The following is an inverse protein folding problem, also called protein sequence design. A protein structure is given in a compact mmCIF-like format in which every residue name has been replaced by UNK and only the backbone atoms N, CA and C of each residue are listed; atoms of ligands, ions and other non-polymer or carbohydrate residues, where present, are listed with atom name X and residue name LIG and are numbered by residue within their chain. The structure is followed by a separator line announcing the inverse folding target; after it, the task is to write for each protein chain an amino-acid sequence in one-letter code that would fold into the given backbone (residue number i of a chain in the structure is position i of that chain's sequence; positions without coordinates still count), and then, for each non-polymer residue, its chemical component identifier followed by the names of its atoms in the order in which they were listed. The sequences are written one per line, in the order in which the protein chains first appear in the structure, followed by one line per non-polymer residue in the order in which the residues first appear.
data_IF_487139472847
#
_entry.id   IF_487139472847
#
_cell.length_a   1.000
_cell.length_b   1.000
_cell.length_c   1.000
_cell.angle_alpha   90.00
_cell.angle_beta   90.00
_cell.angle_gamma   90.00
#
_symmetry.space_group_name_H-M   'P 1'
#
loop_
_entity.id
_entity.type
_entity.pdbx_description
1 polymer ?
#
# COMPACT_ATOMS: atom_id res chain seq x y z
N UNK A 1 -21.31 8.38 -4.33
CA UNK A 1 -20.58 8.15 -4.16
C UNK A 1 -19.27 8.86 -4.98
N UNK A 2 -18.84 9.92 -4.62
CA UNK A 2 -17.48 10.60 -5.02
C UNK A 2 -16.59 9.47 -5.32
N UNK A 3 -16.25 9.69 -6.52
CA UNK A 3 -15.07 9.05 -7.40
C UNK A 3 -13.74 9.91 -6.44
N UNK A 4 -13.03 9.70 -5.79
CA UNK A 4 -12.08 10.28 -5.17
C UNK A 4 -10.99 10.05 -6.64
N UNK A 5 -9.85 10.56 -7.07
CA UNK A 5 -8.98 10.41 -7.94
C UNK A 5 -7.69 10.83 -7.00
N UNK A 6 -6.95 9.51 -6.80
CA UNK A 6 -5.48 9.61 -6.19
C UNK A 6 -4.69 9.93 -7.22
N UNK A 7 -3.64 10.93 -7.35
CA UNK A 7 -2.70 10.96 -7.81
C UNK A 7 -1.33 10.30 -7.09
N UNK A 8 -1.31 9.42 -8.46
CA UNK A 8 -0.11 8.58 -8.15
C UNK A 8 1.19 9.35 -8.06
N UNK A 9 1.86 10.16 -8.57
CA UNK A 9 2.77 10.72 -8.77
C UNK A 9 2.92 11.27 -7.19
N UNK A 10 1.72 11.97 -6.88
CA UNK A 10 2.08 12.87 -5.33
C UNK A 10 2.09 11.82 -4.35
N UNK A 11 1.52 10.44 -3.97
CA UNK A 11 1.71 9.29 -3.93
C UNK A 11 2.97 8.82 -3.54
N UNK A 12 3.63 8.33 -4.64
CA UNK A 12 5.14 7.93 -4.51
C UNK A 12 6.18 9.11 -4.73
N UNK A 13 5.87 10.12 -4.88
CA UNK A 13 6.62 11.39 -5.27
C UNK A 13 7.70 11.36 -6.33
N UNK A 14 7.40 10.49 -6.85
CA UNK A 14 8.28 10.06 -8.35
C UNK A 14 7.19 10.08 -9.40
N UNK A 15 7.20 11.05 -10.77
CA UNK A 15 6.77 11.09 -11.82
C UNK A 15 7.30 9.76 -12.74
N UNK A 16 8.38 9.50 -13.11
CA UNK A 16 8.96 8.39 -13.97
C UNK A 16 8.40 6.98 -13.24
N UNK A 17 8.30 6.80 -12.07
CA UNK A 17 7.39 5.65 -11.42
C UNK A 17 6.02 6.16 -11.03
N UNK A 18 5.38 7.09 -11.64
CA UNK A 18 3.80 7.31 -11.38
C UNK A 18 3.58 6.79 -12.96
N UNK A 19 4.15 7.02 -14.02
CA UNK A 19 4.10 6.61 -14.99
C UNK A 19 3.92 5.51 -15.49
N UNK A 20 4.44 4.31 -15.01
CA UNK A 20 4.43 2.71 -14.87
C UNK A 20 2.88 2.59 -14.51
N UNK A 21 2.35 3.03 -13.63
CA UNK A 21 1.31 2.75 -13.40
C UNK A 21 -0.20 3.31 -13.91
N UNK A 22 0.07 4.14 -14.91
CA UNK A 22 -1.08 4.66 -15.72
C UNK A 22 -1.86 3.78 -16.22
N UNK A 23 -3.02 3.66 -15.85
CA UNK A 23 -4.40 2.41 -16.44
C UNK A 23 -4.10 1.32 -15.47
N UNK A 24 -2.89 0.96 -14.76
CA UNK A 24 -2.68 0.11 -13.87
C UNK A 24 -3.84 -0.31 -12.94
N UNK A 25 -3.46 -1.12 -11.89
CA UNK A 25 -4.59 -1.40 -10.67
C UNK A 25 -3.56 -0.84 -9.73
N UNK A 26 -4.84 -0.35 -8.30
CA UNK A 26 -4.00 -0.66 -7.08
C UNK A 26 -5.30 -0.84 -6.25
N UNK A 27 -4.84 -1.06 -4.97
CA UNK A 27 -5.67 -1.92 -4.25
C UNK A 27 -5.54 -0.98 -2.57
N UNK A 28 -6.54 -0.82 -1.98
CA UNK A 28 -5.99 0.22 -0.53
C UNK A 28 -6.99 -0.79 0.45
N UNK A 29 -5.83 -1.23 1.49
CA UNK A 29 -6.41 -1.89 2.20
C UNK A 29 -6.18 -1.08 3.86
N UNK A 30 -7.31 -0.83 4.29
CA UNK A 30 -7.57 -0.06 5.04
C UNK A 30 -7.61 -0.68 6.65
N UNK A 31 -6.60 -0.66 7.86
CA UNK A 31 -6.34 -1.90 8.94
C UNK A 31 -7.29 -0.57 10.10
N UNK A 32 -8.48 -0.97 10.60
CA UNK A 32 -8.43 -0.67 11.67
C UNK A 32 -7.53 -0.42 12.94
N UNK A 33 -7.80 0.29 14.10
CA UNK A 33 -7.16 -0.28 15.69
C UNK A 33 -6.81 -1.52 15.95
N UNK A 34 -8.03 -2.17 15.86
CA UNK A 34 -8.43 -3.70 16.53
C UNK A 34 -8.00 -4.58 14.89
N UNK A 35 -7.42 -4.32 13.88
CA UNK A 35 -7.65 -5.59 13.04
C UNK A 35 -5.97 -5.77 13.35
N UNK A 36 -5.38 -6.60 12.53
CA UNK A 36 -4.28 -7.00 12.28
C UNK A 36 -2.81 -6.05 11.83
N UNK A 37 -2.07 -5.81 12.22
CA UNK A 37 -0.74 -4.45 12.03
C UNK A 37 0.43 -5.41 11.11
N UNK A 38 0.83 -6.32 10.81
CA UNK A 38 1.65 -6.35 10.52
C UNK A 38 1.44 -6.38 8.63
N UNK A 39 2.80 -5.91 8.30
CA UNK A 39 2.74 -6.56 6.70
C UNK A 39 3.55 -7.42 6.20
N UNK A 40 3.15 -7.93 5.48
CA UNK A 40 3.91 -9.06 4.23
C UNK A 40 3.84 -9.12 3.27
N UNK A 41 5.06 -9.07 2.75
CA UNK A 41 5.12 -9.44 1.21
C UNK A 41 4.60 -10.26 0.18
N UNK A 42 3.67 -9.86 -0.66
CA UNK A 42 2.52 -11.00 -1.58
C UNK A 42 3.10 -11.81 -2.47
N UNK A 43 4.23 -11.49 -2.23
CA UNK A 43 4.34 -12.44 -3.64
C UNK A 43 6.83 -12.68 -3.49
N UNK A 44 7.37 -13.55 -3.73
CA UNK A 44 8.82 -13.54 -3.61
C UNK A 44 9.40 -11.82 -4.53
N UNK A 45 9.75 -11.49 -3.87
CA UNK A 45 10.61 -9.97 -4.82
C UNK A 45 11.70 -9.90 -4.53
N UNK A 46 12.53 -8.89 -5.29
CA UNK A 46 13.41 -8.14 -4.65
C UNK A 46 13.19 -6.65 -4.16
N UNK A 47 13.72 -5.92 -3.10
CA UNK A 47 13.15 -4.94 -2.96
C UNK A 47 14.76 -3.77 -3.86
N UNK A 48 13.74 -3.21 -4.73
CA UNK A 48 14.58 -2.62 -5.57
C UNK A 48 15.42 -1.32 -4.85
N UNK A 49 14.39 -0.52 -4.59
CA UNK A 49 14.16 0.64 -3.50
C UNK A 49 13.38 0.93 -2.92
N UNK A 50 13.42 1.87 -0.95
CA UNK A 50 12.93 1.88 -0.21
C UNK A 50 13.02 3.22 -0.05
N UNK A 51 11.97 4.51 0.16
CA UNK A 51 12.02 5.90 0.69
C UNK A 51 11.24 5.90 1.37
N UNK A 52 11.11 7.16 2.30
CA UNK A 52 10.07 7.54 2.81
C UNK A 52 9.49 9.32 2.12
N UNK A 53 8.23 9.44 2.43
CA UNK A 53 7.44 10.37 2.46
C UNK A 53 6.44 11.05 3.26
N UNK A 54 6.43 12.57 3.00
CA UNK A 54 5.53 12.91 3.72
C UNK A 54 6.14 13.24 5.35
N UNK A 55 5.77 14.20 6.46
CA UNK A 55 5.80 14.68 7.89
C UNK A 55 4.50 14.55 8.61
N UNK A 56 3.68 14.54 8.40
CA UNK A 56 2.29 14.34 9.01
C UNK A 56 1.50 13.38 9.11
N UNK A 57 0.47 12.90 9.79
CA UNK A 57 -0.07 12.06 9.68
C UNK A 57 -1.40 12.56 10.00
N UNK A 58 -2.42 12.54 9.10
CA UNK A 58 -4.07 13.07 9.28
C UNK A 58 -5.07 11.86 9.77
N UNK A 59 -5.91 11.57 10.42
CA UNK A 59 -6.73 10.45 10.67
C UNK A 59 -6.91 9.64 9.19
N UNK A 60 -6.73 8.56 9.02
CA UNK A 60 -7.06 7.68 8.30
C UNK A 60 -8.58 6.73 8.79
N UNK A 61 -9.46 7.04 8.58
CA UNK A 61 -10.73 6.63 9.16
C UNK A 61 -11.99 6.52 7.85
N UNK A 62 -12.47 6.20 7.67
CA UNK A 62 -13.64 5.91 6.55
C UNK A 62 -14.19 7.15 6.21
N UNK A 63 -14.35 7.85 7.32
CA UNK A 63 -15.22 9.16 7.15
C UNK A 63 -13.78 9.94 6.53
N UNK A 64 -12.40 10.25 6.90
CA UNK A 64 -11.65 10.62 6.31
C UNK A 64 -10.89 10.30 5.34
N UNK A 65 -11.31 9.53 4.75
CA UNK A 65 -10.72 8.68 3.04
C UNK A 65 -12.47 8.91 2.22
N UNK A 66 -13.54 9.21 3.00
CA UNK A 66 -14.67 9.60 2.06
C UNK A 66 -14.42 11.47 2.07
N UNK A 67 -13.82 11.70 3.41
CA UNK A 67 -14.13 13.14 2.72
C UNK A 67 -12.91 14.15 2.63
N UNK A 68 -11.96 13.50 2.80
CA UNK A 68 -10.36 14.10 2.64
C UNK A 68 -9.81 14.07 1.56
N UNK A 69 -9.59 15.25 1.06
CA UNK A 69 -8.67 14.99 -0.33
C UNK A 69 -7.34 14.72 -0.24
N UNK A 70 -7.11 13.22 -0.96
CA UNK A 70 -5.86 12.67 -1.22
C UNK A 70 -5.09 12.81 0.51
N UNK A 71 -5.50 12.51 1.34
CA UNK A 71 -4.73 11.80 2.93
C UNK A 71 -3.49 10.87 2.60
N UNK A 72 -3.85 10.08 1.60
CA UNK A 72 -2.81 9.16 1.57
C UNK A 72 -1.71 9.84 0.88
N UNK A 73 -1.61 10.76 -0.19
CA UNK A 73 -0.78 11.35 -0.72
C UNK A 73 0.22 12.34 -0.01
N UNK A 74 -0.51 12.40 1.58
CA UNK A 74 0.06 13.91 2.19
C UNK A 74 0.56 13.08 3.84
N UNK A 75 0.35 12.07 4.33
CA UNK A 75 0.39 11.45 5.12
C UNK A 75 2.02 10.81 5.29
N UNK A 76 2.92 10.43 6.02
CA UNK A 76 3.92 10.27 6.08
C UNK A 76 3.44 8.43 5.72
N UNK A 77 4.57 8.23 5.11
CA UNK A 77 4.35 6.55 4.59
C UNK A 77 5.95 6.45 4.28
N UNK A 78 6.15 4.91 3.65
CA UNK A 78 6.61 4.29 3.07
C UNK A 78 6.35 3.80 1.87
N UNK A 79 7.65 4.20 0.65
CA UNK A 79 7.23 3.32 -0.37
C UNK A 79 8.21 2.33 -0.70
N UNK A 80 8.24 0.96 -1.00
CA UNK A 80 8.95 -0.30 -1.60
C UNK A 80 8.68 -0.19 -2.59
N UNK A 81 9.75 0.24 -3.80
CA UNK A 81 9.59 -0.60 -5.15
C UNK A 81 10.27 -2.33 -4.93
N UNK A 82 9.58 -2.97 -5.97
CA UNK A 82 9.26 -4.33 -5.55
C UNK A 82 9.77 -5.25 -6.81
N UNK A 83 10.57 -5.80 -7.48
CA UNK A 83 10.37 -6.85 -8.34
C UNK A 83 10.30 -8.13 -7.66
N UNK A 84 9.74 -8.69 -8.95
CA UNK A 84 9.08 -10.51 -8.31
C UNK A 84 8.91 -11.03 -9.75
N UNK A 85 7.62 -11.80 -9.84
CA UNK A 85 7.06 -12.07 -10.89
C UNK A 85 6.52 -10.67 -12.07
N UNK A 86 6.29 -10.31 -11.43
CA UNK A 86 5.63 -8.79 -11.65
C UNK A 86 6.34 -7.74 -10.93
N UNK A 87 6.79 -6.65 -11.45
CA UNK A 87 7.06 -5.12 -10.61
C UNK A 87 5.79 -4.61 -9.98
N UNK A 88 5.59 -3.82 -8.56
CA UNK A 88 5.01 -3.25 -8.03
C UNK A 88 5.51 -2.34 -7.39
N UNK A 89 4.63 -1.69 -6.47
CA UNK A 89 5.02 -0.76 -5.22
C UNK A 89 4.04 -1.25 -4.09
N UNK A 90 4.84 -1.40 -2.93
CA UNK A 90 3.89 -1.61 -1.67
C UNK A 90 4.35 -0.49 -0.92
N UNK A 91 2.87 0.38 -0.82
CA UNK A 91 2.85 1.46 0.23
C UNK A 91 2.57 1.64 1.83
N UNK A 92 2.99 1.44 2.72
CA UNK A 92 2.44 1.43 4.00
C UNK A 92 2.15 2.95 4.23
N UNK A 93 1.17 3.49 4.90
CA UNK A 93 0.90 5.14 5.13
C UNK A 93 0.78 5.00 6.67
N UNK A 94 1.11 5.58 7.56
CA UNK A 94 0.38 6.11 8.14
C UNK A 94 -0.55 6.77 8.86
N UNK A 95 -1.52 6.78 9.77
CA UNK A 95 -2.41 7.45 10.35
C UNK A 95 -2.08 8.64 11.54
N UNK A 96 -3.34 9.11 11.52
CA UNK A 96 -3.23 9.87 12.97
C UNK A 96 -2.47 10.02 13.98
N UNK A 97 -1.29 10.57 14.53
CA UNK A 97 -0.40 10.40 15.68
C UNK A 97 0.50 9.18 15.41
N UNK A 98 0.39 7.86 14.11
CA UNK A 98 1.07 6.93 13.95
C UNK A 98 2.10 7.42 12.72
N UNK A 99 3.54 7.85 13.24
CA UNK A 99 4.45 7.79 11.89
C UNK A 99 5.34 6.51 11.85
N UNK A 100 4.84 5.54 13.18
CA UNK A 100 5.64 4.77 13.11
C UNK A 100 5.11 3.41 12.34
N UNK A 101 6.01 3.25 11.03
CA UNK A 101 6.04 2.23 10.03
C UNK A 101 7.28 1.46 10.70
N UNK A 102 7.45 0.18 10.99
CA UNK A 102 8.49 -0.19 11.68
C UNK A 102 9.05 -1.47 10.59
N UNK A 103 10.04 -1.34 9.98
CA UNK A 103 11.15 -2.14 8.84
C UNK A 103 11.44 -3.55 10.04
N UNK A 104 10.64 -4.67 9.49
CA UNK A 104 11.33 -5.92 10.04
C UNK A 104 12.00 -6.84 8.96
N UNK A 105 11.87 -6.58 8.09
CA UNK A 105 12.73 -7.44 7.44
C UNK A 105 14.19 -7.04 7.04
N UNK A 106 15.05 -7.75 6.81
CA UNK A 106 16.13 -7.89 7.10
C UNK A 106 17.15 -8.40 5.80
N UNK A 107 16.67 -8.35 4.79
CA UNK A 107 16.97 -8.83 3.58
C UNK A 107 16.51 -9.08 1.99
N UNK A 108 17.44 -7.77 1.42
CA UNK A 108 16.36 -7.40 -0.30
C UNK A 108 15.98 -8.78 -0.66
N UNK A 109 16.27 -9.58 -0.42
CA UNK A 109 15.78 -10.73 -1.11
C UNK A 109 14.35 -11.65 0.01
N UNK A 110 12.93 -10.98 -0.22
CA UNK A 110 12.39 -11.55 0.45
C UNK A 110 10.94 -12.80 -0.37
N UNK A 111 10.60 -13.55 0.60
CA UNK A 111 9.59 -14.37 0.26
C UNK A 111 8.61 -14.08 0.21
N UNK A 112 7.37 -14.38 -0.65
CA UNK A 112 5.86 -14.70 -0.10
C UNK A 112 5.31 -14.73 1.00
N UNK A 113 4.86 -13.71 1.97
CA UNK A 113 4.31 -14.06 2.99
C UNK A 113 5.32 -13.74 4.66
N UNK A 114 6.49 -13.70 3.86
CA UNK A 114 7.90 -12.72 5.04
C UNK A 114 7.36 -10.91 5.70
N UNK A 115 7.59 -11.14 6.62
CA UNK A 115 7.15 -9.84 7.04
C UNK A 115 8.11 -8.60 6.73
N UNK A 116 7.38 -7.62 6.08
CA UNK A 116 7.57 -6.38 6.14
C UNK A 116 8.22 -5.45 7.31
N UNK A 117 7.42 -5.57 7.92
CA UNK A 117 7.07 -4.74 8.89
C UNK A 117 5.97 -4.78 9.66
N UNK A 118 5.47 -3.25 10.51
CA UNK A 118 3.88 -3.53 11.30
C UNK A 118 4.10 -2.05 11.49
N UNK A 119 2.73 -1.64 11.96
CA UNK A 119 2.00 -0.57 12.45
C UNK A 119 2.01 -0.52 13.71
N UNK A 120 2.29 0.20 14.52
CA UNK A 120 1.82 0.72 16.20
C UNK A 120 0.50 1.21 16.62
N UNK A 121 -0.22 1.31 15.33
CA UNK A 121 -1.57 1.77 15.11
C UNK A 121 -2.71 1.75 14.39
N UNK A 122 -3.29 1.80 14.11
CA UNK A 122 -4.30 2.08 12.79
C UNK A 122 -3.80 2.90 11.45
N UNK A 123 -3.97 1.77 10.54
CA UNK A 123 -3.46 2.74 8.97
C UNK A 123 -3.65 2.00 7.83
N UNK A 124 -2.93 2.03 6.93
CA UNK A 124 -3.64 1.71 5.17
C UNK A 124 -2.14 1.30 4.64
N UNK A 125 -2.56 0.21 4.07
CA UNK A 125 -1.69 -0.15 2.90
C UNK A 125 -2.13 -0.14 1.61
N UNK A 126 -1.35 0.28 0.36
CA UNK A 126 -1.89 0.70 -0.80
C UNK A 126 -0.60 -0.19 -1.49
N UNK A 127 -1.28 -0.84 -2.46
CA UNK A 127 -0.80 -1.63 -3.51
C UNK A 127 -1.17 -0.98 -4.63
N UNK A 128 -0.13 -0.83 -5.62
CA UNK A 128 0.06 -0.44 -6.99
C UNK A 128 0.61 -1.53 -7.81
N UNK A 129 -0.06 -1.38 -9.22
CA UNK A 129 0.55 -2.72 -10.24
C UNK A 129 0.54 -2.34 -11.37
N UNK A 130 1.36 -2.20 -12.55
CA UNK A 130 1.37 -1.98 -13.50
C UNK A 130 -0.21 -2.40 -14.43
N UNK A 131 -0.56 -1.55 -15.93
CA UNK A 131 -1.59 -2.50 -16.83
C UNK A 131 -1.36 -3.73 -16.89
N UNK A 132 -2.59 -4.84 -16.60
CA UNK A 132 -2.71 -6.19 -17.56
C UNK A 132 -1.53 -7.09 -16.53
N UNK A 133 -1.35 -6.66 -15.54
CA UNK A 133 -0.44 -7.66 -14.65
C UNK A 133 -1.25 -8.09 -13.42
N UNK A 134 -2.26 -8.09 -13.33
CA UNK A 134 -3.43 -8.89 -12.24
C UNK A 134 -4.76 -9.07 -12.50
N UNK A 135 -5.42 -9.69 -12.19
CA UNK A 135 -6.97 -10.04 -11.83
C UNK A 135 -6.92 -10.08 -10.88
N UNK A 136 -7.97 -8.98 -10.50
CA UNK A 136 -8.49 -8.97 -9.19
C UNK A 136 -9.75 -9.87 -8.61
N UNK A 137 -9.50 -10.55 -7.46
CA UNK A 137 -10.54 -11.22 -7.17
C UNK A 137 -11.87 -10.73 -7.31
N UNK A 138 -13.12 -11.48 -7.42
CA UNK A 138 -14.82 -10.52 -7.46
C UNK A 138 -14.41 -10.23 -5.82
N UNK A 139 -15.65 -8.94 -5.51
CA UNK A 139 -16.29 -8.80 -4.75
C UNK A 139 -15.57 -8.08 -3.61
N UNK A 140 -14.00 -7.68 -3.75
CA UNK A 140 -13.01 -7.10 -3.10
C UNK A 140 -13.50 -5.99 -2.30
N UNK A 141 -14.04 -4.86 -3.24
CA UNK A 141 -14.46 -3.88 -2.76
C UNK A 141 -15.50 -3.87 -1.03
N UNK A 142 -15.29 -2.70 -0.81
CA UNK A 142 -15.94 -2.39 0.67
C UNK A 142 -15.90 -3.71 1.75
N UNK A 143 -15.07 -4.79 1.43
CA UNK A 143 -15.29 -5.99 2.24
C UNK A 143 -14.14 -6.39 2.69
N UNK A 144 -14.11 -6.68 4.06
CA UNK A 144 -13.29 -7.63 4.74
C UNK A 144 -12.67 -8.87 4.21
N UNK A 145 -11.32 -8.97 4.40
CA UNK A 145 -10.26 -9.76 4.04
C UNK A 145 -9.24 -9.77 4.93
N UNK A 146 -8.71 -11.13 5.09
CA UNK A 146 -7.98 -11.66 5.85
C UNK A 146 -6.72 -11.72 5.88
N UNK A 147 -5.73 -12.03 6.44
CA UNK A 147 -3.99 -11.63 6.24
C UNK A 147 -4.35 -13.43 5.33
N UNK A 148 -3.42 -13.25 4.35
CA UNK A 148 -3.32 -14.76 4.08
C UNK A 148 -4.21 -15.25 2.39
N UNK A 149 -5.60 -14.76 2.80
CA UNK A 149 -6.47 -14.60 1.65
C UNK A 149 -6.15 -14.02 0.27
N UNK A 150 -6.22 -14.76 -0.46
CA UNK A 150 -5.91 -14.17 -2.23
C UNK A 150 -6.72 -13.83 -2.38
N UNK A 151 -6.24 -12.36 -3.02
CA UNK A 151 -6.85 -11.05 -3.68
C UNK A 151 -6.57 -10.56 -4.51
N UNK A 152 -6.24 -11.35 -5.49
CA UNK A 152 -5.55 -11.15 -7.05
C UNK A 152 -5.27 -12.30 -7.80
N UNK A 153 -5.07 -12.42 -9.10
CA UNK A 153 -4.18 -13.56 -9.59
C UNK A 153 -3.44 -12.84 -10.36
N UNK A 154 -1.77 -13.18 -10.85
CA UNK A 154 -1.00 -12.72 -11.76
C UNK A 154 -1.36 -13.14 -13.02
N UNK A 155 -1.42 -12.48 -14.21
CA UNK A 155 -1.47 -12.87 -15.60
C UNK A 155 0.26 -13.55 -15.95
#
# INVERSE_FOLDING_TARGET
MKNQTYNVQTLVGDSELADKYKDGTYIIIYLSPRNYHRIHFPMNSQIRDAYSLGKYSYPVNKMGLELGDNILSYNYRQVYRLNGKINYTLIPVGAQNVNSIIPTYDDIYVKKGEELGYFEFGSTVVLLFEKNNIILEDNLKDREIKMGEKIATIL
#
